data_IF_927899869865
#
_entry.id   IF_927899869865
#
_cell.length_a   1.000
_cell.length_b   1.000
_cell.length_c   1.000
_cell.angle_alpha   90.00
_cell.angle_beta   90.00
_cell.angle_gamma   90.00
#
_symmetry.space_group_name_H-M   'P 1'
#
loop_
_entity.id
_entity.type
_entity.pdbx_description
1 polymer ?
#
# COMPACT_ATOMS: atom_id res chain seq x y z
N UNK A 1 13.77 18.26 -24.96
CA UNK A 1 12.70 17.91 -24.40
C UNK A 1 12.16 17.88 -25.77
N UNK A 2 12.10 18.92 -26.97
CA UNK A 2 11.18 18.68 -28.10
C UNK A 2 11.68 17.49 -28.98
N UNK A 3 13.11 17.12 -29.12
CA UNK A 3 13.12 16.00 -30.19
C UNK A 3 12.79 14.69 -29.59
N UNK A 4 13.31 14.52 -28.37
CA UNK A 4 12.43 13.07 -28.13
C UNK A 4 10.93 13.16 -28.02
N UNK A 5 9.85 14.12 -27.89
CA UNK A 5 8.39 14.09 -27.64
C UNK A 5 7.88 13.70 -29.37
N UNK A 6 8.93 14.91 -30.79
CA UNK A 6 8.88 14.30 -32.08
C UNK A 6 9.24 12.76 -31.83
N UNK A 7 9.91 11.79 -31.46
CA UNK A 7 10.54 10.66 -32.26
C UNK A 7 9.87 9.79 -31.48
N UNK A 8 9.04 10.25 -30.47
CA UNK A 8 7.90 8.93 -29.80
C UNK A 8 6.49 9.34 -29.78
N UNK A 9 6.13 10.44 -31.16
CA UNK A 9 4.55 10.91 -31.73
C UNK A 9 4.13 11.61 -30.56
N UNK A 10 4.63 11.76 -29.50
CA UNK A 10 3.64 12.33 -28.28
C UNK A 10 4.01 13.80 -28.82
N UNK A 11 2.36 14.37 -29.04
CA UNK A 11 2.26 15.52 -29.01
C UNK A 11 1.75 16.65 -27.95
N UNK A 12 1.22 15.38 -27.35
CA UNK A 12 0.74 16.53 -25.75
C UNK A 12 1.70 17.77 -25.12
N UNK A 13 1.02 18.62 -24.71
CA UNK A 13 1.99 19.71 -24.42
C UNK A 13 2.22 18.67 -22.86
N UNK A 14 3.47 19.49 -21.55
CA UNK A 14 3.85 19.10 -20.75
C UNK A 14 2.43 19.17 -19.57
N UNK A 15 2.39 18.16 -18.63
CA UNK A 15 1.52 17.65 -17.91
C UNK A 15 -0.18 17.30 -18.79
N UNK A 16 -0.05 17.32 -20.02
CA UNK A 16 -0.91 16.70 -21.01
C UNK A 16 -1.09 15.52 -20.75
N UNK A 17 -2.03 14.51 -20.28
CA UNK A 17 -2.21 13.20 -20.78
C UNK A 17 -3.87 12.92 -21.31
N UNK A 18 -3.94 12.23 -22.78
CA UNK A 18 -4.64 11.72 -22.94
C UNK A 18 -5.78 10.91 -22.08
N UNK A 19 -6.75 11.36 -22.10
CA UNK A 19 -7.67 10.28 -21.54
C UNK A 19 -7.84 9.16 -21.38
N UNK A 20 -7.59 8.34 -22.63
CA UNK A 20 -7.35 7.11 -23.37
C UNK A 20 -6.44 6.26 -22.31
N UNK A 21 -4.85 6.99 -22.02
CA UNK A 21 -3.87 6.43 -21.56
C UNK A 21 -4.15 6.86 -19.81
N UNK A 22 -4.70 8.08 -19.59
CA UNK A 22 -5.44 7.38 -17.85
C UNK A 22 -6.56 6.60 -17.65
N UNK A 23 -7.32 6.38 -18.59
CA UNK A 23 -8.24 5.29 -18.64
C UNK A 23 -7.68 4.01 -18.39
N UNK A 24 -6.41 3.51 -19.47
CA UNK A 24 -5.57 2.75 -19.23
C UNK A 24 -4.67 2.07 -18.39
N UNK A 25 -4.19 3.30 -17.53
CA UNK A 25 -3.32 3.60 -15.92
C UNK A 25 -4.78 3.31 -14.62
N UNK A 26 -5.66 3.94 -15.13
CA UNK A 26 -6.94 4.05 -14.08
C UNK A 26 -6.79 2.83 -13.02
N UNK A 27 -5.99 2.30 -12.35
CA UNK A 27 -6.58 0.96 -11.45
C UNK A 27 -6.94 1.20 -10.21
N UNK A 28 -8.04 2.47 -10.05
CA UNK A 28 -8.85 2.49 -8.77
C UNK A 28 -9.65 1.58 -8.31
N UNK A 29 -10.29 1.77 -9.27
CA UNK A 29 -11.75 0.29 -9.55
C UNK A 29 -10.52 -1.44 -9.27
N UNK A 30 -9.83 -1.37 -9.40
CA UNK A 30 -8.98 -2.66 -9.50
C UNK A 30 -8.33 -2.70 -7.99
N UNK A 31 -8.08 -1.81 -7.41
CA UNK A 31 -7.42 -1.56 -6.36
C UNK A 31 -8.45 -1.33 -5.15
N UNK A 32 -9.67 -0.90 -5.26
CA UNK A 32 -10.84 -0.83 -4.70
C UNK A 32 -11.15 -2.24 -4.06
N UNK A 33 -11.64 -3.25 -5.50
CA UNK A 33 -11.45 -4.51 -5.14
C UNK A 33 -11.32 -5.42 -4.79
N UNK A 34 -9.76 -5.25 -5.05
CA UNK A 34 -8.47 -5.50 -4.02
C UNK A 34 -8.21 -5.69 -2.92
N UNK A 35 -8.36 -4.26 -2.71
CA UNK A 35 -8.77 -4.22 -1.15
C UNK A 35 -9.62 -4.72 -0.41
N UNK A 36 -10.84 -4.32 -0.74
CA UNK A 36 -12.50 -5.36 -0.22
C UNK A 36 -11.93 -6.44 0.18
N UNK A 37 -11.43 -7.24 -1.42
CA UNK A 37 -11.47 -8.96 -0.65
C UNK A 37 -9.99 -9.02 0.36
N UNK A 38 -9.22 -7.92 0.64
CA UNK A 38 -8.09 -8.43 1.56
C UNK A 38 -8.64 -8.24 2.61
N UNK A 39 -9.39 -7.33 2.69
CA UNK A 39 -10.18 -6.73 4.52
C UNK A 39 -10.94 -8.00 4.82
N UNK A 40 -11.85 -8.53 4.05
CA UNK A 40 -12.77 -9.58 3.87
C UNK A 40 -11.92 -11.03 4.76
N UNK A 41 -10.89 -10.87 3.75
CA UNK A 41 -9.62 -12.45 4.58
C UNK A 41 -9.49 -11.95 5.76
N UNK A 42 -9.17 -10.52 5.94
CA UNK A 42 -8.42 -10.07 6.98
C UNK A 42 -9.48 -10.19 8.61
N UNK A 43 -10.60 -9.85 8.23
CA UNK A 43 -11.59 -9.99 8.70
C UNK A 43 -12.03 -10.87 9.73
N UNK A 44 -12.30 -12.46 8.59
CA UNK A 44 -12.17 -14.01 8.62
C UNK A 44 -11.20 -14.16 9.64
N UNK A 45 -9.93 -14.06 8.99
CA UNK A 45 -8.32 -14.15 9.86
C UNK A 45 -8.38 -13.38 11.29
N UNK A 46 -8.97 -12.60 11.76
CA UNK A 46 -8.92 -11.87 12.88
C UNK A 46 -10.12 -12.43 13.72
N UNK A 47 -11.02 -13.42 13.62
CA UNK A 47 -11.88 -13.83 14.12
C UNK A 47 -11.65 -15.26 14.71
N UNK A 48 -10.71 -15.55 13.46
CA UNK A 48 -10.03 -17.13 14.21
C UNK A 48 -8.85 -17.07 15.14
N UNK A 49 -8.17 -15.69 14.69
CA UNK A 49 -6.45 -15.53 15.18
C UNK A 49 -6.30 -14.41 15.89
N UNK A 50 -7.39 -13.62 17.02
CA UNK A 50 -7.52 -12.27 17.87
C UNK A 50 -5.91 -12.08 17.72
N UNK A 51 -5.26 -12.56 19.35
CA UNK A 51 -4.29 -12.39 18.87
C UNK A 51 -3.13 -12.14 17.76
N UNK A 52 -2.73 -12.97 16.81
CA UNK A 52 -2.04 -12.97 15.95
C UNK A 52 -2.42 -11.77 14.89
N UNK A 53 -3.91 -10.82 14.89
CA UNK A 53 -4.00 -10.44 14.11
C UNK A 53 -4.21 -8.65 14.55
N UNK A 54 -4.40 -8.68 15.91
CA UNK A 54 -3.61 -7.27 16.84
C UNK A 54 -2.01 -7.23 16.92
N UNK A 55 -1.59 -8.23 16.73
CA UNK A 55 0.24 -8.42 16.41
C UNK A 55 0.36 -7.69 15.20
N UNK A 56 -0.40 -8.85 14.05
CA UNK A 56 -0.47 -8.16 12.81
C UNK A 56 -0.28 -6.70 12.42
N UNK A 57 -1.50 -6.18 13.01
CA UNK A 57 -2.10 -4.64 12.79
C UNK A 57 -0.70 -4.00 13.84
N UNK A 58 -0.45 -4.20 14.60
CA UNK A 58 0.69 -3.37 15.64
C UNK A 58 2.04 -3.12 14.46
N UNK A 59 2.43 -4.75 14.05
CA UNK A 59 3.65 -4.49 13.04
C UNK A 59 3.61 -3.67 12.05
N UNK A 60 2.13 -3.95 11.48
CA UNK A 60 2.19 -2.73 9.71
C UNK A 60 1.80 -1.53 10.23
N UNK A 61 1.40 -1.09 11.52
CA UNK A 61 1.20 0.58 11.93
C UNK A 61 2.68 1.01 12.17
N UNK A 62 3.51 0.21 12.52
CA UNK A 62 4.94 0.48 12.83
C UNK A 62 4.60 0.23 14.75
N UNK A 63 3.60 0.00 15.35
CA UNK A 63 3.90 0.39 17.09
C UNK A 63 5.16 -0.93 17.49
N UNK A 64 5.76 -0.18 18.32
CA UNK A 64 6.23 -1.23 19.43
C UNK A 64 5.87 -2.06 20.54
N UNK A 65 6.27 -3.39 20.68
CA UNK A 65 5.48 -4.24 21.88
C UNK A 65 5.57 -3.30 23.19
N UNK A 66 4.04 -3.14 23.99
CA UNK A 66 4.27 -3.20 25.20
C UNK A 66 5.41 -2.87 26.32
N UNK A 67 6.14 -3.98 26.05
CA UNK A 67 7.00 -4.43 26.70
C UNK A 67 8.64 -3.99 26.01
N UNK A 68 8.47 -3.32 25.44
CA UNK A 68 9.95 -2.94 24.50
C UNK A 68 10.75 -2.11 25.26
N UNK A 69 10.23 -0.99 26.30
CA UNK A 69 11.76 -0.74 27.08
C UNK A 69 12.03 -1.24 28.16
N UNK A 70 11.14 -2.68 28.52
CA UNK A 70 11.85 -3.43 29.87
C UNK A 70 12.85 -4.58 28.60
N UNK A 71 12.33 -5.18 27.38
CA UNK A 71 13.20 -5.93 27.23
C UNK A 71 14.83 -5.34 26.72
N UNK A 72 13.93 -3.80 26.56
CA UNK A 72 16.17 -3.01 25.68
C UNK A 72 16.62 -2.89 27.32
N UNK A 73 16.55 -2.65 28.73
CA UNK A 73 17.23 -2.89 29.62
C UNK A 73 17.79 -4.21 30.07
N UNK A 74 17.26 -5.11 29.49
CA UNK A 74 17.40 -6.78 30.13
C UNK A 74 18.95 -7.11 29.16
N UNK A 75 19.15 -6.24 27.79
CA UNK A 75 20.29 -6.59 26.71
C UNK A 75 21.14 -5.95 27.34
N UNK A 76 21.33 -4.92 28.80
CA UNK A 76 22.40 -4.26 28.78
C UNK A 76 22.76 -5.04 30.63
N UNK A 77 21.98 -5.99 30.88
CA UNK A 77 22.31 -6.51 32.13
C UNK A 77 23.38 -7.71 31.83
#
# INVERSE_FOLDING_TARGET
MALARQKLGWHHPPFEIPKEIYHAWDAREKGEKAQQSWNEKFAAYKKAHPQLAEEFTRRMSGGLPKDWEKNDSEIYQ
#
